data_IF_233711723625
#
_entry.id   IF_233711723625
#
_cell.length_a   1.000
_cell.length_b   1.000
_cell.length_c   1.000
_cell.angle_alpha   90.00
_cell.angle_beta   90.00
_cell.angle_gamma   90.00
#
_symmetry.space_group_name_H-M   'P 1'
#
loop_
_entity.id
_entity.type
_entity.pdbx_description
1 polymer ?
#
# COMPACT_ATOMS: atom_id res chain seq x y z
N UNK A 1 14.95 -7.06 -18.52
CA UNK A 1 13.86 -5.50 -18.92
C UNK A 1 12.75 -5.63 -17.74
N UNK A 2 12.69 -5.36 -16.35
CA UNK A 2 11.48 -5.02 -15.84
C UNK A 2 10.36 -4.22 -16.54
N UNK A 3 9.30 -4.50 -17.20
CA UNK A 3 8.14 -3.89 -17.82
C UNK A 3 7.66 -3.11 -16.04
N UNK A 4 7.76 -1.61 -16.58
CA UNK A 4 7.29 -0.94 -15.59
C UNK A 4 5.72 -1.31 -15.60
N UNK A 5 4.92 -2.31 -14.76
CA UNK A 5 3.67 -2.46 -14.92
C UNK A 5 2.79 -1.96 -14.18
N UNK A 6 3.06 -0.52 -14.34
CA UNK A 6 1.80 0.35 -13.76
C UNK A 6 2.42 1.87 -14.80
N UNK A 7 1.35 2.53 -15.50
CA UNK A 7 0.96 4.09 -15.57
C UNK A 7 0.77 4.36 -14.68
N UNK A 8 1.72 4.65 -13.49
CA UNK A 8 1.03 5.78 -12.67
C UNK A 8 1.96 7.33 -13.05
N UNK A 9 1.06 8.05 -13.46
CA UNK A 9 1.46 8.95 -13.57
C UNK A 9 2.03 9.93 -12.24
N UNK A 10 3.51 9.67 -11.87
CA UNK A 10 4.03 10.08 -10.99
C UNK A 10 5.33 10.84 -11.06
N UNK A 11 5.84 11.49 -11.99
CA UNK A 11 6.83 12.54 -12.03
C UNK A 11 5.79 13.65 -11.09
N UNK A 12 6.69 13.45 -9.82
CA UNK A 12 6.66 14.41 -8.70
C UNK A 12 7.06 15.78 -9.34
N UNK A 13 6.58 16.71 -9.51
CA UNK A 13 7.16 18.05 -10.09
C UNK A 13 8.39 18.40 -9.62
N UNK A 14 9.48 18.12 -10.09
CA UNK A 14 11.27 18.18 -9.54
C UNK A 14 11.16 19.25 -8.96
N UNK A 15 10.97 20.49 -9.38
CA UNK A 15 10.94 21.72 -8.05
C UNK A 15 9.81 22.48 -9.12
N UNK A 16 9.37 23.33 -8.31
CA UNK A 16 7.89 24.67 -8.90
C UNK A 16 9.01 25.33 -7.85
N UNK A 17 8.42 26.73 -8.43
CA UNK A 17 8.49 28.17 -7.92
C UNK A 17 8.06 27.98 -6.35
N UNK A 18 7.62 26.78 -6.09
CA UNK A 18 6.90 26.93 -4.86
C UNK A 18 7.96 25.78 -3.87
N UNK A 19 9.27 25.02 -4.05
CA UNK A 19 9.87 24.54 -3.46
C UNK A 19 9.37 22.60 -3.26
N UNK A 20 8.83 22.37 -4.05
CA UNK A 20 8.72 21.04 -4.89
C UNK A 20 7.21 20.16 -4.46
N UNK A 21 7.12 19.24 -4.19
CA UNK A 21 5.98 18.92 -4.60
C UNK A 21 5.47 17.79 -2.39
N UNK A 22 6.33 17.49 -2.16
CA UNK A 22 6.58 16.49 -1.29
C UNK A 22 7.78 16.89 -0.25
N UNK A 23 7.15 16.99 1.24
CA UNK A 23 8.10 17.54 2.05
C UNK A 23 8.56 16.40 2.98
N UNK A 24 9.65 16.46 3.74
CA UNK A 24 9.53 15.51 4.84
C UNK A 24 10.27 16.54 6.10
N UNK A 25 10.15 16.27 7.45
CA UNK A 25 10.83 16.74 8.47
C UNK A 25 12.06 16.27 8.34
N UNK A 26 12.96 17.33 9.29
CA UNK A 26 14.48 17.62 8.82
C UNK A 26 15.13 17.08 7.42
N UNK A 27 14.16 17.44 6.81
CA UNK A 27 14.37 18.59 5.12
C UNK A 27 14.72 19.89 5.25
N UNK A 28 13.81 20.53 4.29
CA UNK A 28 13.86 21.82 3.79
C UNK A 28 13.41 22.64 5.23
N UNK A 29 12.35 21.45 5.94
CA UNK A 29 11.37 22.21 7.12
C UNK A 29 11.40 21.45 8.53
N UNK A 30 11.23 21.39 9.54
CA UNK A 30 11.42 20.93 10.87
C UNK A 30 10.00 20.52 11.29
N UNK A 31 9.59 19.46 11.69
CA UNK A 31 8.04 19.36 11.84
C UNK A 31 7.46 19.64 12.91
N UNK A 32 7.89 20.90 13.26
CA UNK A 32 6.74 21.68 13.92
C UNK A 32 6.56 23.08 12.25
N UNK A 33 7.17 23.40 11.80
CA UNK A 33 6.79 24.21 10.21
C UNK A 33 6.31 23.46 9.27
N UNK A 34 6.11 22.03 9.29
CA UNK A 34 5.22 21.21 8.42
C UNK A 34 4.08 21.49 9.17
N UNK A 35 3.69 20.68 10.27
CA UNK A 35 2.22 20.85 11.00
C UNK A 35 2.05 22.33 11.16
N UNK A 36 2.55 23.45 11.24
CA UNK A 36 2.12 24.73 11.13
C UNK A 36 1.50 25.13 9.73
N UNK A 37 2.20 24.53 8.42
CA UNK A 37 1.70 24.80 7.42
C UNK A 37 0.56 23.82 7.03
N UNK A 38 0.52 22.81 7.33
CA UNK A 38 -0.62 21.66 7.35
C UNK A 38 -1.92 22.69 7.90
N UNK A 39 -1.82 23.31 9.36
CA UNK A 39 -2.93 23.87 10.08
C UNK A 39 -3.43 25.41 8.37
N UNK A 40 -2.49 26.00 8.24
CA UNK A 40 -2.67 27.27 7.15
C UNK A 40 -3.13 26.37 5.84
N UNK A 41 -3.39 25.07 5.69
CA UNK A 41 -3.69 25.04 4.73
C UNK A 41 -3.11 24.64 3.26
N UNK A 42 -1.91 24.60 3.42
CA UNK A 42 -0.63 24.76 2.67
C UNK A 42 -0.12 23.38 2.32
N UNK A 43 -0.10 22.50 2.67
CA UNK A 43 0.30 21.15 2.76
C UNK A 43 -0.77 20.17 3.35
N UNK A 44 -1.10 19.14 2.73
CA UNK A 44 -1.80 17.52 3.60
C UNK A 44 -0.89 16.92 3.83
N UNK A 45 -1.06 16.53 4.97
CA UNK A 45 -0.65 15.10 5.62
C UNK A 45 -0.52 13.90 5.00
N UNK A 46 0.27 13.14 4.37
CA UNK A 46 0.26 12.27 3.74
C UNK A 46 0.68 10.78 4.81
N UNK A 47 1.71 10.69 5.58
CA UNK A 47 2.38 9.86 6.90
C UNK A 47 2.86 10.94 8.14
N UNK A 48 2.77 10.40 8.98
CA UNK A 48 3.67 11.01 10.03
C UNK A 48 4.58 11.50 9.59
N UNK A 49 5.42 12.88 9.51
CA UNK A 49 6.58 13.50 9.19
C UNK A 49 6.71 13.74 7.54
N UNK A 50 5.56 13.13 6.91
CA UNK A 50 5.43 13.50 5.07
C UNK A 50 4.60 14.04 4.74
N UNK A 51 4.41 15.12 4.05
CA UNK A 51 3.25 15.94 3.66
C UNK A 51 3.87 16.59 1.84
N UNK A 52 2.35 16.45 1.13
CA UNK A 52 2.33 16.87 0.09
C UNK A 52 1.68 18.47 0.09
N UNK A 53 1.94 18.69 -1.16
CA UNK A 53 1.55 20.28 -1.47
C UNK A 53 0.14 20.36 -1.87
N UNK A 54 -0.94 20.93 -1.28
CA UNK A 54 -1.66 20.86 -0.78
C UNK A 54 -2.68 20.44 -2.24
N UNK A 55 -2.20 21.12 -2.96
CA UNK A 55 -2.77 20.62 -4.84
C UNK A 55 -2.87 19.05 -5.39
N UNK A 56 -2.13 18.70 -4.89
CA UNK A 56 -1.56 17.55 -5.51
C UNK A 56 -2.07 16.42 -4.67
N UNK A 57 -2.73 15.75 -5.26
CA UNK A 57 -3.13 14.15 -4.87
C UNK A 57 -2.35 13.32 -4.38
N UNK A 58 -2.28 12.49 -3.35
CA UNK A 58 -0.95 11.89 -2.70
C UNK A 58 -1.54 10.65 -3.63
N UNK A 59 -0.48 9.82 -4.49
CA UNK A 59 0.00 9.19 -5.14
C UNK A 59 0.85 7.81 -5.29
N UNK A 60 0.91 6.66 -5.10
CA UNK A 60 1.62 5.36 -4.91
C UNK A 60 2.68 6.23 -4.75
N UNK A 61 3.59 6.40 -5.44
CA UNK A 61 4.76 7.48 -5.02
C UNK A 61 4.94 8.34 -4.02
N UNK A 62 4.34 9.44 -3.99
CA UNK A 62 3.81 9.85 -2.52
C UNK A 62 3.98 8.96 -1.04
N UNK A 63 2.93 8.14 -1.44
CA UNK A 63 2.65 7.20 0.17
C UNK A 63 3.75 5.55 0.15
N UNK A 64 4.62 5.88 -1.09
CA UNK A 64 5.85 4.68 -0.97
C UNK A 64 6.72 5.50 -0.06
N UNK A 65 7.55 6.35 -0.85
CA UNK A 65 8.11 7.69 0.23
C UNK A 65 8.13 8.01 0.93
N UNK A 66 6.81 7.98 1.88
CA UNK A 66 6.65 8.66 3.12
C UNK A 66 6.12 7.44 4.01
N UNK A 67 6.01 6.37 3.73
CA UNK A 67 6.89 5.25 3.91
C UNK A 67 8.04 4.51 4.27
N UNK A 68 9.03 4.81 3.66
CA UNK A 68 10.44 4.44 3.40
C UNK A 68 10.82 6.00 4.11
N UNK A 69 10.59 6.94 4.38
CA UNK A 69 10.72 7.79 5.41
C UNK A 69 10.61 7.99 6.51
N UNK A 70 9.63 7.13 7.18
CA UNK A 70 9.19 6.48 8.39
C UNK A 70 10.16 5.56 8.85
N UNK A 71 10.78 4.87 8.00
CA UNK A 71 11.25 3.69 8.70
C UNK A 71 12.96 4.00 8.52
N UNK A 72 13.93 3.38 9.53
CA UNK A 72 15.13 3.54 9.79
C UNK A 72 15.95 3.28 8.44
N UNK A 73 16.87 4.23 8.15
CA UNK A 73 17.51 3.74 6.38
C UNK A 73 18.04 2.41 6.18
N UNK A 74 18.47 1.93 7.24
CA UNK A 74 19.54 0.81 7.34
C UNK A 74 18.24 -0.78 7.00
N UNK A 75 16.98 -0.34 7.23
CA UNK A 75 15.68 -0.74 6.75
C UNK A 75 15.27 -0.93 5.27
N UNK A 76 15.59 0.11 5.03
CA UNK A 76 14.80 0.31 3.44
C UNK A 76 15.43 -0.29 2.69
N UNK A 77 16.31 -0.97 2.03
CA UNK A 77 17.16 -1.39 1.32
C UNK A 77 16.36 -3.01 1.33
N UNK A 78 16.05 -3.83 2.61
CA UNK A 78 16.07 -5.11 3.02
C UNK A 78 14.35 -5.56 3.45
N UNK A 79 14.16 -4.68 3.07
CA UNK A 79 12.15 -4.82 3.53
C UNK A 79 11.33 -4.42 2.61
N UNK A 80 10.48 -4.65 1.93
CA UNK A 80 8.92 -5.04 0.95
C UNK A 80 8.08 -4.53 1.73
N UNK A 81 7.45 -3.48 1.61
CA UNK A 81 6.17 -3.08 1.97
C UNK A 81 4.78 -4.36 1.29
N UNK A 82 4.36 -4.44 2.54
CA UNK A 82 3.14 -5.50 2.23
C UNK A 82 2.33 -5.24 2.97
N UNK A 83 1.24 -6.20 2.58
CA UNK A 83 -0.35 -6.12 3.53
C UNK A 83 -1.03 -4.81 3.29
N UNK A 84 -1.56 -4.36 4.37
CA UNK A 84 -2.41 -3.09 4.92
C UNK A 84 -0.76 -1.69 3.89
N UNK A 85 -0.09 -2.32 4.21
CA UNK A 85 0.98 -0.71 3.84
C UNK A 85 0.49 -0.83 2.26
N UNK A 86 1.08 -2.21 1.40
CA UNK A 86 1.40 -1.99 0.08
C UNK A 86 -0.63 -1.16 -0.43
N UNK A 87 -1.34 -1.91 0.26
CA UNK A 87 -3.00 -1.45 -0.33
C UNK A 87 -3.01 -0.06 0.01
N UNK A 88 -2.23 0.42 1.13
CA UNK A 88 -2.20 2.10 1.22
C UNK A 88 -1.93 2.72 0.18
N UNK A 89 -0.30 2.10 0.07
CA UNK A 89 0.40 2.68 -1.10
C UNK A 89 -1.08 2.69 -2.57
N UNK A 90 -1.37 1.61 -2.84
CA UNK A 90 -2.11 1.93 -3.99
C UNK A 90 -3.59 2.85 -3.95
N UNK A 91 -3.56 3.25 -3.01
CA UNK A 91 -4.81 4.31 -2.74
C UNK A 91 -6.15 3.24 -2.20
N UNK A 92 -6.04 1.69 -1.92
CA UNK A 92 -7.08 1.17 -1.85
C UNK A 92 -7.51 0.80 -0.20
N UNK A 93 -6.73 0.79 0.72
CA UNK A 93 -6.64 1.00 2.07
C UNK A 93 -6.36 2.62 2.89
N UNK A 94 -7.08 2.36 4.04
CA UNK A 94 -6.48 4.13 5.02
C UNK A 94 -5.05 3.99 5.29
N UNK A 95 -4.30 4.81 5.89
CA UNK A 95 -2.91 4.84 6.62
C UNK A 95 -2.57 4.25 7.47
N UNK A 96 -2.26 2.65 7.78
CA UNK A 96 -1.82 1.96 8.46
C UNK A 96 -1.41 2.69 9.91
N UNK A 97 -2.04 2.24 11.25
CA UNK A 97 -0.93 2.70 12.41
C UNK A 97 0.08 2.55 12.41
N UNK A 98 0.44 1.52 12.35
CA UNK A 98 2.13 0.50 11.98
C UNK A 98 2.44 0.19 10.43
N UNK A 99 3.40 0.47 9.87
CA UNK A 99 3.59 -0.24 8.39
C UNK A 99 3.96 -1.52 8.26
N UNK A 100 3.12 -1.87 8.35
CA UNK A 100 3.62 -4.18 7.89
C UNK A 100 4.64 -3.98 6.73
N UNK A 101 5.47 -4.38 7.23
CA UNK A 101 7.27 -4.93 6.47
C UNK A 101 7.05 -6.43 6.07
N UNK A 102 7.19 -6.55 5.14
CA UNK A 102 7.60 -8.35 4.92
C UNK A 102 9.18 -8.35 4.43
N UNK A 103 9.75 -9.49 5.49
CA UNK A 103 11.32 -9.51 4.79
C UNK A 103 11.26 -11.54 4.41
N UNK A 104 12.16 -11.25 4.11
CA UNK A 104 12.43 -12.94 3.11
C UNK A 104 13.07 -13.77 4.68
N UNK A 105 12.59 -14.86 4.62
CA UNK A 105 13.06 -15.54 5.77
C UNK A 105 14.67 -16.33 5.85
N UNK A 106 15.13 -16.20 4.59
CA UNK A 106 16.48 -16.03 4.07
C UNK A 106 17.61 -15.02 4.81
N UNK A 107 17.07 -13.47 5.10
CA UNK A 107 17.64 -12.28 5.36
C UNK A 107 18.14 -12.44 6.71
N UNK A 108 19.60 -12.35 7.18
CA UNK A 108 19.66 -12.45 7.94
C UNK A 108 18.71 -11.12 8.76
N UNK A 109 18.20 -11.94 10.06
CA UNK A 109 17.70 -10.95 10.93
C UNK A 109 17.93 -9.91 11.58
N UNK A 110 16.76 -8.35 10.56
CA UNK A 110 17.18 -7.13 11.51
C UNK A 110 16.23 -7.15 12.58
N UNK A 111 16.48 -7.26 13.62
CA UNK A 111 14.91 -6.62 14.57
C UNK A 111 15.23 -5.29 14.46
N UNK A 112 13.50 -4.97 14.60
CA UNK A 112 13.09 -3.80 14.37
C UNK A 112 13.38 -3.25 15.80
N UNK A 113 13.82 -1.55 16.15
CA UNK A 113 13.91 -0.89 17.67
C UNK A 113 12.30 -1.20 18.24
N UNK A 114 12.62 -1.98 19.70
CA UNK A 114 11.18 -1.45 20.29
C UNK A 114 11.06 -0.33 20.13
N UNK A 115 9.61 -0.47 20.09
CA UNK A 115 8.34 0.53 19.68
C UNK A 115 8.90 1.37 18.11
N UNK A 116 9.01 0.62 17.48
CA UNK A 116 8.97 1.25 15.99
C UNK A 116 7.56 1.35 15.63
N UNK A 117 7.36 2.45 14.70
CA UNK A 117 6.42 2.64 13.87
C UNK A 117 5.85 1.72 12.55
N UNK A 118 6.77 0.36 12.79
CA UNK A 118 6.61 -0.39 11.89
C UNK A 118 6.14 -2.18 12.60
N UNK A 119 5.93 -2.79 11.98
CA UNK A 119 5.61 -4.39 12.23
C UNK A 119 6.17 -5.54 10.64
N UNK A 120 7.29 -5.45 11.52
CA UNK A 120 8.02 -6.86 10.26
C UNK A 120 7.30 -8.92 10.51
N UNK A 121 7.18 -8.64 9.45
CA UNK A 121 6.58 -10.21 9.10
C UNK A 121 7.43 -11.39 7.81
N UNK A 122 8.07 -11.93 8.23
CA UNK A 122 9.19 -12.79 8.14
C UNK A 122 8.29 -13.83 6.93
N UNK A 123 8.35 -14.04 5.73
CA UNK A 123 7.86 -14.42 4.55
C UNK A 123 8.56 -15.04 3.92
N UNK A 124 7.93 -16.14 3.24
CA UNK A 124 8.71 -16.69 2.02
C UNK A 124 8.07 -15.55 0.97
N UNK A 125 9.42 -14.86 0.23
CA UNK A 125 9.24 -13.86 -0.76
C UNK A 125 10.17 -14.66 -2.18
N UNK A 126 9.18 -14.70 -3.29
CA UNK A 126 9.75 -14.89 -4.71
C UNK A 126 9.77 -13.68 -5.39
N UNK A 127 10.65 -14.17 -6.49
CA UNK A 127 11.62 -12.89 -7.40
C UNK A 127 9.43 -12.20 -8.05
N UNK A 128 8.40 -12.71 -8.07
CA UNK A 128 7.46 -12.36 -8.51
C UNK A 128 6.66 -11.24 -7.54
N UNK A 129 7.07 -11.49 -6.31
CA UNK A 129 6.11 -11.20 -5.63
C UNK A 129 6.11 -9.83 -4.99
N UNK A 130 7.36 -8.77 -5.68
CA UNK A 130 7.75 -7.63 -5.92
C UNK A 130 7.25 -6.52 -6.53
N UNK A 131 7.32 -5.47 -6.44
CA UNK A 131 7.74 -4.39 -7.63
C UNK A 131 8.04 -3.79 -7.08
N UNK A 132 9.06 -2.79 -7.87
CA UNK A 132 9.05 -1.32 -7.34
C UNK A 132 8.13 -0.12 -7.61
N UNK A 133 8.25 0.89 -6.77
CA UNK A 133 7.27 2.07 -7.15
C UNK A 133 8.68 3.60 -6.43
N UNK A 134 9.38 4.17 -7.19
CA UNK A 134 10.33 5.02 -6.87
C UNK A 134 11.50 4.74 -6.05
N UNK A 135 11.66 2.75 -6.16
CA UNK A 135 12.85 2.70 -5.50
C UNK A 135 12.97 2.06 -3.91
N UNK A 136 11.19 1.65 -4.17
CA UNK A 136 10.94 1.53 -2.99
C UNK A 136 10.22 0.07 -3.08
N UNK A 137 10.47 -1.44 -2.45
CA UNK A 137 10.32 -2.92 -3.09
C UNK A 137 8.74 -2.60 -2.27
N UNK A 138 7.77 -2.69 -3.10
CA UNK A 138 6.25 -3.29 -2.42
C UNK A 138 5.56 -4.71 -3.05
N UNK A 139 5.12 -4.98 -2.40
CA UNK A 139 4.70 -6.28 -2.74
C UNK A 139 3.57 -6.20 -4.24
N UNK A 140 3.26 -6.71 -5.23
CA UNK A 140 2.45 -6.99 -6.58
C UNK A 140 1.59 -6.75 -5.50
N UNK A 141 0.43 -6.24 -6.64
CA UNK A 141 -1.43 -6.01 -6.30
C UNK A 141 -1.61 -7.44 -6.08
N UNK A 142 -1.65 -8.10 -6.69
CA UNK A 142 -1.93 -10.05 -6.44
C UNK A 142 -1.34 -10.35 -5.34
N UNK A 143 0.10 -10.39 -4.78
CA UNK A 143 0.34 -10.79 -3.72
C UNK A 143 -0.18 -9.95 -2.42
N UNK A 144 0.17 -8.67 -2.50
CA UNK A 144 -0.82 -7.90 -1.94
C UNK A 144 -2.31 -7.93 -1.31
N UNK A 145 -2.86 -8.57 -2.27
CA UNK A 145 -4.42 -8.92 -2.14
C UNK A 145 -4.30 -10.67 -1.32
N UNK A 146 -3.81 -11.24 -1.61
CA UNK A 146 -3.66 -12.75 -1.33
C UNK A 146 -3.22 -12.44 0.45
N UNK A 147 -2.60 -12.10 0.60
CA UNK A 147 -1.82 -11.44 1.93
C UNK A 147 -2.94 -10.73 2.97
N UNK A 148 -3.58 -9.96 2.52
CA UNK A 148 -4.74 -9.38 3.04
C UNK A 148 -6.06 -10.68 3.57
N UNK A 149 -6.49 -11.26 2.13
CA UNK A 149 -7.50 -12.47 2.44
C UNK A 149 -6.56 -13.47 3.21
N UNK A 150 -5.75 -14.12 3.50
CA UNK A 150 -5.27 -14.75 4.59
C UNK A 150 -5.16 -14.16 5.82
N UNK A 151 -4.37 -12.78 6.00
CA UNK A 151 -4.26 -12.41 7.34
C UNK A 151 -4.68 -10.94 8.13
N UNK A 152 -5.60 -10.25 6.97
CA UNK A 152 -5.94 -9.32 7.50
C UNK A 152 -7.50 -9.64 8.22
N UNK A 153 -7.29 -8.31 9.32
CA UNK A 153 -9.03 -8.40 9.85
C UNK A 153 -10.56 -8.44 9.04
N UNK A 154 -10.61 -9.29 8.93
CA UNK A 154 -12.55 -9.37 7.80
C UNK A 154 -13.06 -8.24 7.73
N UNK A 155 -13.42 -7.59 7.77
CA UNK A 155 -13.62 -6.04 7.11
C UNK A 155 -12.85 -5.42 6.39
N UNK A 156 -12.29 -4.90 7.16
CA UNK A 156 -10.92 -4.29 7.04
C UNK A 156 -10.05 -4.84 5.27
N UNK A 157 -10.28 -6.11 5.51
CA UNK A 157 -9.32 -7.07 3.89
C UNK A 157 -10.61 -7.16 2.99
N UNK A 158 -11.92 -7.05 3.15
CA UNK A 158 -13.19 -7.31 2.32
C UNK A 158 -13.08 -6.24 1.62
N UNK A 159 -13.38 -5.31 2.06
CA UNK A 159 -12.72 -2.97 1.54
C UNK A 159 -11.76 -3.16 0.84
N UNK A 160 -10.40 -3.50 1.11
CA UNK A 160 -9.37 -3.51 0.60
C UNK A 160 -9.46 -3.79 -1.21
N UNK A 161 -9.26 -5.75 -0.84
CA UNK A 161 -10.14 -6.30 -1.89
C UNK A 161 -11.08 -5.73 -2.75
N UNK A 162 -12.14 -5.37 -2.32
CA UNK A 162 -13.11 -5.03 -3.51
C UNK A 162 -12.43 -3.42 -4.07
N UNK A 163 -11.65 -2.49 -3.12
CA UNK A 163 -11.20 -1.49 -3.75
C UNK A 163 -9.75 -1.87 -4.80
N UNK A 164 -9.47 -2.79 -4.19
CA UNK A 164 -7.97 -3.20 -5.26
C UNK A 164 -8.79 -3.95 -6.76
N UNK A 165 -9.86 -4.68 -6.48
CA UNK A 165 -10.43 -5.10 -7.84
C UNK A 165 -11.13 -3.86 -8.76
N UNK A 166 -11.70 -2.74 -7.96
CA UNK A 166 -12.12 -1.66 -8.59
C UNK A 166 -11.32 -0.66 -9.43
N UNK A 167 -10.04 -1.01 -8.88
CA UNK A 167 -8.53 0.01 -9.04
C UNK A 167 -8.17 -0.66 -10.51
N UNK A 168 -8.59 0.32 -11.60
CA UNK A 168 -8.45 0.32 -13.13
C UNK A 168 -7.21 0.07 -13.40
N UNK A 169 -5.85 0.60 -12.65
CA UNK A 169 -4.61 0.32 -12.85
C UNK A 169 -3.75 -1.14 -11.95
N UNK A 170 -4.60 -1.49 -11.02
CA UNK A 170 -3.69 -2.45 -10.41
C UNK A 170 -4.42 -4.25 -11.01
N UNK A 171 -5.22 -3.75 -11.81
CA UNK A 171 -5.27 -5.38 -12.93
C UNK A 171 -5.49 -6.33 -11.70
N UNK A 172 -6.17 -6.54 -10.97
CA UNK A 172 -6.39 -7.34 -9.68
C UNK A 172 -7.86 -8.01 -9.15
N UNK A 173 -8.33 -8.45 -10.49
CA UNK A 173 -9.41 -9.59 -10.04
C UNK A 173 -9.80 -10.36 -9.07
N UNK A 174 -11.10 -10.65 -8.15
CA UNK A 174 -11.13 -10.87 -7.43
C UNK A 174 -11.06 -12.47 -8.01
N UNK A 175 -11.33 -13.01 -8.88
CA UNK A 175 -11.28 -14.20 -9.97
C UNK A 175 -9.66 -14.40 -9.23
N UNK A 176 -8.73 -13.82 -10.05
CA UNK A 176 -7.35 -14.45 -9.91
C UNK A 176 -6.75 -14.36 -8.25
N UNK A 177 -7.19 -13.51 -7.50
CA UNK A 177 -6.85 -13.48 -5.84
C UNK A 177 -7.15 -15.06 -5.64
N UNK A 178 -8.67 -14.96 -5.45
CA UNK A 178 -9.55 -16.50 -5.53
C UNK A 178 -8.27 -17.82 -6.02
N UNK A 179 -8.00 -17.78 -7.08
CA UNK A 179 -7.59 -18.63 -7.80
C UNK A 179 -6.26 -19.08 -6.74
N UNK A 180 -5.36 -17.77 -6.84
CA UNK A 180 -3.88 -17.64 -5.76
C UNK A 180 -4.19 -18.41 -4.38
N UNK A 181 -5.15 -17.47 -3.63
CA UNK A 181 -5.23 -18.37 -2.58
C UNK A 181 -5.52 -19.70 -2.75
N UNK A 182 -6.63 -20.25 -3.44
CA UNK A 182 -6.88 -22.06 -3.94
C UNK A 182 -5.35 -22.50 -4.05
N UNK A 183 -4.66 -22.15 -4.86
CA UNK A 183 -3.40 -23.03 -5.69
C UNK A 183 -2.29 -22.32 -4.56
N UNK A 184 -2.12 -21.57 -3.43
CA UNK A 184 -1.27 -21.45 -2.37
C UNK A 184 -0.96 -22.44 -1.70
N UNK A 185 0.14 -22.57 -1.20
CA UNK A 185 0.40 -23.09 0.09
C UNK A 185 -0.57 -23.81 1.31
N UNK A 186 -0.68 -24.88 1.78
CA UNK A 186 -1.23 -25.35 2.80
C UNK A 186 -1.09 -24.29 3.74
N UNK A 187 -2.12 -23.36 4.81
CA UNK A 187 -1.60 -22.39 5.42
C UNK A 187 -2.96 -22.86 6.46
N UNK A 188 -2.36 -22.45 7.26
CA UNK A 188 -3.91 -22.10 8.34
C UNK A 188 -4.91 -21.07 7.75
N UNK A 189 -6.11 -21.33 7.98
CA UNK A 189 -6.90 -19.61 7.83
C UNK A 189 -7.30 -19.76 6.15
N UNK A 190 -6.78 -21.04 5.31
CA UNK A 190 -6.78 -20.86 4.29
C UNK A 190 -9.27 -20.95 3.49
N UNK A 191 -9.34 -21.36 4.35
CA UNK A 191 -11.09 -21.42 4.14
C UNK A 191 -11.66 -20.15 4.40
N UNK A 192 -11.05 -19.00 5.57
CA UNK A 192 -11.26 -17.90 6.01
C UNK A 192 -10.87 -17.10 4.81
N UNK A 193 -9.91 -17.20 4.04
CA UNK A 193 -9.15 -16.38 3.28
C UNK A 193 -10.02 -16.49 2.23
N UNK A 194 -10.29 -17.56 1.64
CA UNK A 194 -11.33 -17.82 0.77
C UNK A 194 -12.64 -16.93 1.09
N UNK A 195 -13.46 -17.51 1.86
CA UNK A 195 -14.93 -16.62 2.43
C UNK A 195 -14.45 -14.93 2.34
N UNK A 196 -13.60 -14.72 2.78
CA UNK A 196 -13.45 -12.99 2.72
C UNK A 196 -13.18 -12.13 0.77
N UNK A 197 -12.43 -13.33 0.18
CA UNK A 197 -12.37 -12.98 -0.97
C UNK A 197 -14.07 -13.42 -1.60
N UNK A 198 -14.66 -15.03 -1.23
CA UNK A 198 -16.26 -14.69 -2.53
C UNK A 198 -17.22 -13.64 -1.54
N UNK A 199 -16.57 -13.14 0.13
CA UNK A 199 -17.64 -11.91 0.56
C UNK A 199 -17.23 -10.33 -0.39
N UNK A 200 -15.75 -10.73 -1.17
CA UNK A 200 -15.78 -8.89 -1.99
C UNK A 200 -16.55 -9.16 -2.61
N UNK A 201 -16.11 -10.56 -4.12
CA UNK A 201 -17.17 -11.03 -5.08
C UNK A 201 -18.52 -10.60 -4.80
N UNK A 202 -19.66 -10.71 -4.06
CA UNK A 202 -20.57 -10.58 -3.40
C UNK A 202 -20.86 -9.49 -3.86
N UNK A 203 -20.13 -8.49 -2.87
CA UNK A 203 -20.22 -7.38 -2.72
C UNK A 203 -19.57 -6.18 -4.18
N UNK A 204 -19.07 -6.79 -4.92
CA UNK A 204 -18.57 -6.28 -6.22
C UNK A 204 -19.64 -6.25 -7.13
N UNK A 205 -20.37 -8.03 -6.85
CA UNK A 205 -21.26 -7.54 -8.03
C UNK A 205 -23.27 -7.04 -7.86
N UNK A 206 -22.78 -6.82 -6.15
CA UNK A 206 -23.77 -6.22 -5.58
C UNK A 206 -24.25 -4.51 -6.09
N UNK A 207 -22.59 -3.76 -5.99
CA UNK A 207 -22.63 -2.45 -6.27
C UNK A 207 -22.56 -2.35 -7.83
N UNK A 208 -22.67 -3.21 -8.53
CA UNK A 208 -22.08 -3.50 -10.23
C UNK A 208 -24.29 -3.20 -10.30
N UNK A 209 -24.67 -4.18 -9.84
CA UNK A 209 -26.46 -3.96 -9.74
C UNK A 209 -26.59 -2.72 -9.19
N UNK A 210 -26.35 -2.21 -8.10
CA UNK A 210 -26.96 -1.20 -7.88
C UNK A 210 -26.65 0.26 -8.77
N UNK A 211 -25.78 0.13 -10.02
CA UNK A 211 -25.49 1.57 -10.49
C UNK A 211 -25.37 1.20 -11.91
N UNK A 212 -26.43 0.16 -12.67
CA UNK A 212 -27.57 0.24 -13.50
C UNK A 212 -28.87 1.25 -13.34
N UNK A 213 -28.74 1.82 -14.11
CA UNK A 213 -30.27 3.03 -13.78
C UNK A 213 -31.24 1.92 -14.34
N UNK A 214 -32.28 2.33 -13.47
CA UNK A 214 -33.56 1.75 -13.77
C UNK A 214 -33.96 2.70 -14.81
N UNK A 215 -33.94 2.12 -16.37
CA UNK A 215 -34.90 2.30 -17.46
C UNK A 215 -35.94 2.15 -17.40
N UNK A 216 -36.52 3.35 -17.19
CA UNK A 216 -38.18 3.99 -17.72
C UNK A 216 -38.63 4.35 -18.32
#
# INVERSE_FOLDING_TARGET
>A
MPATLFPCPGVLPAFTSTGGALFFAGGDFSSVELQAMERDGLLRRVYPDTYVRWDIEPDPVCRALAAAHALPARLRQKIMLGRFTAAWVYGCAPAPRKLQLLIDHRSRTTALPPFSAAVLHEVQLDSDDGMDIAGIAVTTPLRTAADLARHGPEEEAVRALTAMAAHPVLRCPLAAVRKAVSEGPRQPGKSAALRRVDLAISQADGQTRRREPVVR
#
